data_IF_439740819776
#
_entry.id   IF_439740819776
#
_cell.length_a   1.000
_cell.length_b   1.000
_cell.length_c   1.000
_cell.angle_alpha   90.00
_cell.angle_beta   90.00
_cell.angle_gamma   90.00
#
_symmetry.space_group_name_H-M   'P 1'
#
loop_
_entity.id
_entity.type
_entity.pdbx_description
1 polymer ?
#
# COMPACT_ATOMS: atom_id res chain seq x y z
N UNK A 1 12.07 8.81 17.30
CA UNK A 1 12.49 8.24 15.56
C UNK A 1 11.94 9.84 15.08
N UNK A 2 11.92 9.45 13.13
CA UNK A 2 11.24 10.68 12.55
C UNK A 2 9.53 10.54 13.08
N UNK A 3 9.42 11.58 13.41
CA UNK A 3 7.77 12.16 14.21
C UNK A 3 6.81 11.55 12.99
N UNK A 4 7.47 11.82 11.22
CA UNK A 4 6.28 11.02 10.58
C UNK A 4 6.21 9.47 10.16
N UNK A 5 7.23 8.73 11.03
CA UNK A 5 7.73 7.33 10.61
C UNK A 5 6.80 7.02 12.00
N UNK A 6 7.26 7.53 13.06
CA UNK A 6 6.38 7.22 14.28
C UNK A 6 4.86 7.33 14.40
N UNK A 7 4.49 8.31 13.09
CA UNK A 7 2.98 8.48 12.90
C UNK A 7 2.45 7.33 12.01
N UNK A 8 3.18 6.79 10.66
CA UNK A 8 2.82 6.01 9.91
C UNK A 8 2.20 4.50 10.82
N UNK A 9 3.86 4.28 11.48
CA UNK A 9 3.71 2.93 12.10
C UNK A 9 2.25 2.50 13.00
N UNK A 10 2.20 3.97 14.20
CA UNK A 10 0.80 3.72 14.88
C UNK A 10 -0.35 3.94 13.86
N UNK A 11 -0.27 4.35 12.87
CA UNK A 11 -1.69 4.79 12.46
C UNK A 11 -1.58 3.04 11.36
N UNK A 12 -1.03 2.20 10.77
CA UNK A 12 -0.67 0.90 10.49
C UNK A 12 -1.28 -0.10 11.73
N UNK A 13 -0.65 0.26 12.52
CA UNK A 13 -0.93 -0.75 13.71
C UNK A 13 -2.86 -0.58 14.16
N UNK A 14 -3.26 0.76 13.69
CA UNK A 14 -4.87 1.20 13.74
C UNK A 14 -5.41 0.27 13.14
N UNK A 15 -5.15 0.34 11.92
CA UNK A 15 -5.38 -0.24 10.72
C UNK A 15 -5.97 -1.85 10.85
N UNK A 16 -4.39 -2.28 11.42
CA UNK A 16 -4.86 -3.81 11.30
C UNK A 16 -5.53 -4.29 12.54
N UNK A 17 -5.68 -3.70 13.47
CA UNK A 17 -6.80 -3.64 14.49
C UNK A 17 -8.15 -3.55 14.19
N UNK A 18 -8.33 -2.86 13.40
CA UNK A 18 -9.52 -2.21 12.87
C UNK A 18 -10.05 -3.64 11.96
N UNK A 19 -8.76 -3.99 10.91
CA UNK A 19 -8.93 -5.32 9.94
C UNK A 19 -9.40 -6.51 10.44
N UNK A 20 -8.56 -6.54 12.08
CA UNK A 20 -8.82 -8.02 12.79
C UNK A 20 -10.30 -8.46 13.35
N UNK A 21 -10.39 -7.18 14.19
CA UNK A 21 -12.06 -6.66 14.30
C UNK A 21 -13.36 -7.38 13.57
N UNK A 22 -12.78 -6.72 12.11
CA UNK A 22 -13.83 -7.04 11.23
C UNK A 22 -13.81 -8.53 10.49
N UNK A 23 -12.67 -8.89 10.90
CA UNK A 23 -12.73 -11.08 10.13
C UNK A 23 -13.15 -11.31 11.06
N UNK A 24 -12.94 -11.24 12.82
CA UNK A 24 -13.37 -11.97 13.45
C UNK A 24 -14.73 -11.86 13.95
N UNK A 25 -15.42 -10.88 12.97
CA UNK A 25 -16.78 -10.08 13.60
C UNK A 25 -17.79 -11.20 12.34
N UNK A 26 -17.53 -11.49 10.91
CA UNK A 26 -17.30 -11.88 10.01
C UNK A 26 -17.62 -13.59 10.29
N UNK A 27 -16.40 -14.11 11.33
CA UNK A 27 -16.28 -15.24 11.28
C UNK A 27 -17.44 -15.98 12.44
N UNK A 28 -18.28 -15.44 13.25
CA UNK A 28 -19.04 -15.41 14.23
C UNK A 28 -20.74 -15.23 13.67
N UNK A 29 -21.81 -15.76 14.11
CA UNK A 29 -22.76 -15.72 13.69
C UNK A 29 -23.74 -14.76 13.99
N UNK A 30 -23.07 -13.67 14.24
CA UNK A 30 -23.84 -12.73 15.16
C UNK A 30 -23.22 -11.24 14.11
N UNK A 31 -24.25 -10.51 12.75
CA UNK A 31 -24.61 -9.95 11.97
C UNK A 31 -24.35 -8.56 12.72
N UNK A 32 -25.30 -8.40 13.89
CA UNK A 32 -24.93 -7.06 14.76
C UNK A 32 -24.12 -6.35 15.01
N UNK A 33 -23.79 -5.28 14.38
CA UNK A 33 -22.61 -4.39 14.93
C UNK A 33 -21.41 -4.48 13.56
N UNK A 34 -21.66 -5.42 12.30
CA UNK A 34 -20.45 -5.34 11.70
C UNK A 34 -20.38 -4.21 10.73
N UNK A 35 -21.78 -3.65 10.64
CA UNK A 35 -21.57 -2.07 9.53
C UNK A 35 -20.44 -1.32 10.69
N UNK A 36 -21.23 -1.36 12.14
CA UNK A 36 -19.71 -0.53 13.13
C UNK A 36 -18.54 -0.75 12.71
N UNK A 37 -17.95 -2.27 12.68
CA UNK A 37 -16.92 -2.41 12.55
C UNK A 37 -16.01 -2.02 10.85
N UNK A 38 -16.90 -2.09 10.36
CA UNK A 38 -16.64 -1.75 9.10
C UNK A 38 -16.70 -0.65 8.50
N UNK A 39 -17.27 0.70 9.52
CA UNK A 39 -17.13 2.11 9.70
C UNK A 39 -15.80 2.45 9.84
N UNK A 40 -15.47 1.75 11.06
CA UNK A 40 -14.31 1.68 11.85
C UNK A 40 -13.27 1.53 11.33
N UNK A 41 -12.96 0.16 10.18
CA UNK A 41 -12.36 -0.35 9.45
C UNK A 41 -11.53 0.99 7.80
N UNK A 42 -12.59 1.36 7.52
CA UNK A 42 -12.26 2.45 6.48
C UNK A 42 -12.10 3.60 7.10
N UNK A 43 -12.97 4.38 7.77
CA UNK A 43 -11.88 5.26 8.90
C UNK A 43 -10.70 5.12 9.40
N UNK A 44 -10.04 4.18 9.64
CA UNK A 44 -8.52 3.81 9.67
C UNK A 44 -7.98 3.72 8.81
N UNK A 45 -8.58 3.10 7.83
CA UNK A 45 -7.92 2.72 6.16
C UNK A 45 -7.67 3.88 5.92
N UNK A 46 -8.67 4.97 5.84
CA UNK A 46 -8.33 6.72 4.59
C UNK A 46 -7.45 7.28 5.80
N UNK A 47 -7.48 7.08 7.25
CA UNK A 47 -6.84 7.79 8.06
C UNK A 47 -4.89 7.19 7.73
N UNK A 48 -4.47 5.99 7.68
CA UNK A 48 -3.81 5.34 7.21
C UNK A 48 -2.90 5.62 5.82
N UNK A 49 -3.83 5.37 4.89
CA UNK A 49 -3.53 6.39 3.41
C UNK A 49 -2.86 7.90 3.14
N UNK A 50 -4.01 8.94 4.26
CA UNK A 50 -3.57 10.02 4.72
C UNK A 50 -1.96 10.20 5.28
N UNK A 51 -1.35 9.44 6.17
CA UNK A 51 -0.21 9.86 6.35
C UNK A 51 0.90 8.60 5.59
N UNK A 52 0.54 7.63 4.80
CA UNK A 52 1.72 7.78 3.74
C UNK A 52 1.23 8.56 2.57
N UNK A 53 0.78 9.52 2.49
CA UNK A 53 0.70 10.81 1.58
C UNK A 53 1.93 11.74 1.97
N UNK A 54 0.94 11.85 3.60
CA UNK A 54 2.15 12.79 4.31
C UNK A 54 3.36 12.19 3.99
N UNK A 55 3.77 10.68 4.36
CA UNK A 55 5.11 10.23 4.77
C UNK A 55 6.38 10.30 3.13
N UNK A 56 5.27 10.34 1.62
CA UNK A 56 5.47 10.70 0.28
C UNK A 56 6.17 11.58 0.74
N UNK A 57 5.28 12.55 0.80
CA UNK A 57 5.63 14.48 0.89
C UNK A 57 6.55 14.80 1.50
N UNK A 58 6.87 14.02 2.83
CA UNK A 58 8.29 14.51 3.80
C UNK A 58 9.07 13.75 2.65
N UNK A 59 9.48 12.32 2.30
CA UNK A 59 10.72 11.79 1.66
C UNK A 59 10.66 13.04 0.35
N UNK A 60 9.51 13.34 -0.67
CA UNK A 60 9.87 14.44 -1.84
C UNK A 60 10.46 15.95 -0.89
N UNK A 61 10.09 16.56 0.00
CA UNK A 61 10.38 17.93 0.66
C UNK A 61 12.16 17.22 0.87
N UNK A 62 12.14 16.06 1.37
CA UNK A 62 13.96 15.75 1.51
C UNK A 62 14.96 15.51 0.19
N UNK A 63 14.07 14.95 -0.61
CA UNK A 63 14.88 14.84 -2.15
C UNK A 63 14.76 16.17 -2.58
N UNK A 64 14.33 17.26 -2.56
CA UNK A 64 14.02 18.72 -2.85
C UNK A 64 15.17 19.53 -1.75
N UNK A 65 15.10 19.40 -0.51
CA UNK A 65 16.16 19.63 0.42
C UNK A 65 17.12 19.55 0.01
N UNK A 66 17.89 18.27 -0.48
CA UNK A 66 19.01 17.74 -0.42
C UNK A 66 19.66 17.68 -2.24
N UNK A 67 18.78 18.76 -2.95
CA UNK A 67 19.37 18.71 -4.36
C UNK A 67 19.33 17.66 -5.38
N UNK A 68 18.42 16.30 -5.18
CA UNK A 68 18.50 14.74 -5.05
C UNK A 68 17.49 15.01 -6.25
N UNK A 69 17.12 15.64 -7.33
CA UNK A 69 15.75 16.11 -8.01
C UNK A 69 15.98 14.94 -8.98
N UNK A 70 17.72 14.03 -9.27
CA UNK A 70 17.81 13.73 -10.15
C UNK A 70 17.41 11.88 -9.77
N UNK A 71 16.75 11.23 -8.60
CA UNK A 71 16.29 10.41 -8.76
C UNK A 71 14.39 10.02 -9.08
N UNK A 72 14.98 9.46 -10.53
CA UNK A 72 13.78 8.81 -11.37
C UNK A 72 13.18 8.43 -10.12
N UNK A 73 11.96 8.33 -9.96
CA UNK A 73 11.04 7.28 -9.44
C UNK A 73 11.22 6.35 -10.66
N UNK A 74 11.67 4.97 -10.14
CA UNK A 74 11.26 3.94 -10.84
C UNK A 74 10.09 3.88 -10.81
N UNK A 75 8.84 4.25 -11.77
CA UNK A 75 7.59 4.17 -11.68
C UNK A 75 7.60 2.62 -12.22
N UNK A 76 7.38 1.44 -10.90
CA UNK A 76 7.24 0.08 -11.88
C UNK A 76 5.67 0.29 -12.59
N UNK A 77 5.72 0.75 -13.83
CA UNK A 77 4.86 0.37 -14.60
C UNK A 77 4.02 -1.53 -15.12
N UNK A 78 2.85 -1.47 -14.35
CA UNK A 78 2.88 -2.87 -14.29
C UNK A 78 2.82 -3.43 -15.97
N UNK A 79 2.89 -2.80 -16.92
CA UNK A 79 2.55 -2.56 -18.14
C UNK A 79 4.29 -3.50 -18.99
N UNK A 80 5.53 -3.10 -17.89
CA UNK A 80 6.74 -3.30 -18.30
C UNK A 80 6.84 -5.01 -17.91
N UNK A 81 5.73 -5.41 -17.22
CA UNK A 81 6.12 -7.06 -17.06
C UNK A 81 5.53 -7.83 -18.25
N UNK A 82 4.65 -7.17 -19.22
CA UNK A 82 4.01 -8.05 -19.89
C UNK A 82 4.75 -8.72 -21.34
N UNK A 83 6.27 -7.75 -21.33
CA UNK A 83 7.14 -8.33 -22.58
C UNK A 83 8.29 -9.35 -22.40
N UNK A 84 7.96 -10.00 -21.62
CA UNK A 84 8.90 -11.16 -21.39
C UNK A 84 8.45 -12.59 -21.70
N UNK A 85 7.16 -12.76 -22.60
CA UNK A 85 6.43 -13.79 -22.08
C UNK A 85 6.36 -14.53 -24.07
N UNK A 86 6.28 -13.34 -24.76
CA UNK A 86 7.02 -13.71 -26.29
C UNK A 86 7.84 -14.17 -26.89
N UNK A 87 9.02 -14.63 -26.23
CA UNK A 87 10.22 -14.64 -27.48
C UNK A 87 10.31 -16.25 -27.31
N UNK A 88 9.66 -17.51 -26.30
CA UNK A 88 9.92 -18.61 -26.48
C UNK A 88 9.34 -19.94 -27.16
N UNK A 89 9.00 -19.56 -28.85
CA UNK A 89 7.85 -20.10 -29.49
C UNK A 89 8.43 -20.05 -30.71
N UNK A 90 9.81 -19.78 -31.43
CA UNK A 90 9.78 -19.71 -32.80
C UNK A 90 11.59 -19.74 -32.89
N UNK A 91 12.30 -21.10 -32.75
CA UNK A 91 12.93 -21.68 -33.14
C UNK A 91 13.35 -23.34 -32.84
N UNK A 92 13.95 -23.69 -33.85
CA UNK A 92 13.74 -25.69 -33.99
C UNK A 92 12.60 -26.37 -34.24
N UNK A 93 12.39 -26.79 -35.37
CA UNK A 93 13.43 -27.35 -36.08
C UNK A 93 12.44 -28.30 -37.42
N UNK A 94 12.97 -27.77 -38.46
CA UNK A 94 12.84 -28.72 -39.80
C UNK A 94 13.34 -30.54 -39.46
N UNK A 95 12.68 -30.97 -40.02
CA UNK A 95 12.47 -32.45 -40.05
C UNK A 95 11.43 -32.67 -41.12
#
# INVERSE_FOLDING_TARGET
MDAVVDTLEKKYNEFLTSLAIVLETNGGEKLEGVDSHLENFQKSFLSFQASCEEAQEFVESLKQSLGCEQFQEQVFDSDSLSTMIDDEKSSKTEI
#
